data_IF_284028988718
#
_entry.id   IF_284028988718
#
_cell.length_a   1.000
_cell.length_b   1.000
_cell.length_c   1.000
_cell.angle_alpha   90.00
_cell.angle_beta   90.00
_cell.angle_gamma   90.00
#
_symmetry.space_group_name_H-M   'P 1'
#
loop_
_entity.id
_entity.type
_entity.pdbx_description
1 polymer ?
#
# COMPACT_ATOMS: atom_id res chain seq x y z
N UNK A 1 10.96 -8.20 11.40
CA UNK A 1 11.31 -8.53 10.38
C UNK A 1 10.90 -7.74 9.11
N UNK A 2 11.46 -6.90 8.22
CA UNK A 2 11.00 -6.50 7.07
C UNK A 2 11.48 -7.22 5.94
N UNK A 3 10.98 -8.02 5.13
CA UNK A 3 11.08 -8.71 3.85
C UNK A 3 10.38 -8.02 2.51
N UNK A 4 11.17 -8.58 1.12
CA UNK A 4 9.86 -8.88 -0.10
C UNK A 4 9.49 -10.18 0.00
N UNK A 5 8.23 -9.79 -0.24
CA UNK A 5 6.98 -11.08 -0.60
C UNK A 5 7.54 -11.87 -1.62
N UNK A 6 7.34 -13.35 -1.34
CA UNK A 6 7.22 -14.03 -2.74
C UNK A 6 6.40 -14.49 -2.91
N UNK A 7 6.08 -15.41 -4.03
CA UNK A 7 4.47 -16.29 -4.68
C UNK A 7 3.77 -16.74 -3.36
N UNK A 8 4.45 -17.52 -2.27
CA UNK A 8 3.98 -18.36 -1.49
C UNK A 8 3.09 -16.98 -0.47
N UNK A 9 3.54 -15.91 -0.94
CA UNK A 9 2.88 -14.73 0.70
C UNK A 9 1.72 -14.50 0.04
N UNK A 10 1.22 -14.82 -1.32
CA UNK A 10 -0.03 -14.23 -1.61
C UNK A 10 -0.85 -14.20 -0.71
N UNK A 11 -1.39 -15.11 -0.62
CA UNK A 11 -2.60 -15.50 0.57
C UNK A 11 -2.89 -15.07 1.78
N UNK A 12 -1.18 -14.81 2.07
CA UNK A 12 -1.42 -13.84 3.52
C UNK A 12 -1.93 -12.14 3.03
N UNK A 13 -0.81 -11.95 2.02
CA UNK A 13 -1.28 -10.46 1.48
C UNK A 13 -2.55 -10.51 1.14
N UNK A 14 -3.17 -11.13 0.50
CA UNK A 14 -4.73 -11.26 0.42
C UNK A 14 -5.90 -10.66 1.38
N UNK A 15 -5.28 -11.65 2.45
CA UNK A 15 -5.70 -11.43 3.53
C UNK A 15 -5.82 -10.45 4.74
N UNK A 16 -4.42 -9.81 4.43
CA UNK A 16 -4.39 -8.65 4.75
C UNK A 16 -4.88 -7.13 4.14
N UNK A 17 -4.86 -7.42 2.64
CA UNK A 17 -5.32 -6.31 2.13
C UNK A 17 -7.36 -6.07 2.58
N UNK A 18 -7.59 -7.79 2.25
CA UNK A 18 -9.21 -7.40 2.73
C UNK A 18 -9.56 -6.94 4.03
N UNK A 19 -8.27 -7.51 5.11
CA UNK A 19 -9.23 -7.41 6.44
C UNK A 19 -9.02 -5.69 6.94
N UNK A 20 -8.24 -5.29 6.49
CA UNK A 20 -7.72 -3.85 6.29
C UNK A 20 -8.57 -3.20 6.10
N UNK A 21 -8.92 -3.23 4.70
CA UNK A 21 -10.11 -2.76 3.71
C UNK A 21 -11.18 -2.21 4.42
N UNK A 22 -11.63 -3.22 5.40
CA UNK A 22 -12.67 -2.91 6.21
C UNK A 22 -13.13 -1.00 6.59
N UNK A 23 -11.84 -0.88 7.11
CA UNK A 23 -11.75 0.71 7.68
C UNK A 23 -12.08 1.70 6.62
N UNK A 24 -12.20 1.29 5.27
CA UNK A 24 -12.25 2.00 4.10
C UNK A 24 -13.64 1.88 3.93
N UNK A 25 -14.75 1.14 4.22
CA UNK A 25 -15.72 0.49 3.77
C UNK A 25 -16.62 1.86 4.54
N UNK A 26 -17.39 2.84 3.17
CA UNK A 26 -17.80 3.76 3.49
C UNK A 26 -17.07 4.93 3.07
N UNK A 27 -15.90 4.74 3.36
CA UNK A 27 -15.03 5.56 2.26
C UNK A 27 -14.83 5.30 1.36
N UNK A 28 -14.70 4.16 0.65
CA UNK A 28 -14.51 3.60 -0.95
C UNK A 28 -15.80 4.22 -1.60
N UNK A 29 -16.26 4.73 -2.78
CA UNK A 29 -17.01 5.06 -3.37
C UNK A 29 -18.05 3.55 -3.19
N UNK A 30 -19.32 3.35 -3.53
CA UNK A 30 -20.14 2.37 -3.38
C UNK A 30 -20.17 1.36 -4.38
N UNK A 31 -19.91 2.60 -5.89
CA UNK A 31 -19.59 2.13 -7.04
C UNK A 31 -18.27 0.89 -7.41
N UNK A 32 -17.19 1.11 -6.47
CA UNK A 32 -16.03 0.46 -6.27
C UNK A 32 -15.86 -0.38 -5.38
N UNK A 33 -16.88 -0.61 -4.27
CA UNK A 33 -16.56 -1.23 -3.18
C UNK A 33 -17.42 -2.72 -3.62
N UNK A 34 -16.88 -3.73 -3.29
CA UNK A 34 -17.13 -5.53 -3.40
C UNK A 34 -16.43 -6.01 -2.24
N UNK A 35 -16.81 -7.32 -2.33
CA UNK A 35 -16.86 -8.06 -1.08
C UNK A 35 -15.72 -9.11 -1.86
N UNK A 36 -14.91 -9.99 -1.73
CA UNK A 36 -13.89 -9.02 -1.49
C UNK A 36 -13.45 -7.86 -2.08
N UNK A 37 -12.73 -7.01 -1.34
CA UNK A 37 -12.19 -5.62 -1.30
C UNK A 37 -11.89 -6.23 -2.88
N UNK A 38 -10.97 -6.59 -2.89
CA UNK A 38 -9.32 -7.35 -3.65
C UNK A 38 -9.41 -8.37 -3.84
N UNK A 39 -10.51 -9.02 -4.81
CA UNK A 39 -10.49 -10.89 -5.10
C UNK A 39 -9.16 -11.00 -5.71
N UNK A 40 -8.97 -12.75 -5.18
CA UNK A 40 -7.43 -13.11 -5.12
C UNK A 40 -6.94 -12.67 -7.22
N UNK A 41 -7.91 -13.26 -7.88
CA UNK A 41 -7.21 -13.00 -9.21
C UNK A 41 -6.80 -11.75 -9.47
N UNK A 42 -7.25 -10.59 -9.03
CA UNK A 42 -6.87 -9.26 -9.12
C UNK A 42 -5.44 -8.90 -8.26
N UNK A 43 -5.53 -9.33 -7.33
CA UNK A 43 -3.85 -8.77 -6.68
C UNK A 43 -3.11 -9.85 -7.53
N UNK A 44 -2.96 -11.22 -8.10
CA UNK A 44 -2.21 -11.85 -8.82
C UNK A 44 -1.81 -11.16 -10.12
N UNK A 45 -2.91 -10.64 -10.96
CA UNK A 45 -3.02 -9.52 -11.71
C UNK A 45 -1.83 -8.30 -11.52
N UNK A 46 -2.06 -7.55 -10.66
CA UNK A 46 -1.43 -6.79 -10.14
C UNK A 46 -0.32 -7.01 -9.80
N UNK A 47 0.23 -8.23 -9.28
CA UNK A 47 1.32 -9.26 -9.30
C UNK A 47 2.39 -9.26 -10.44
N UNK A 48 1.68 -9.75 -11.45
CA UNK A 48 2.20 -9.64 -12.67
C UNK A 48 2.35 -8.61 -13.44
N UNK A 49 2.07 -7.42 -12.99
CA UNK A 49 2.13 -6.06 -13.92
C UNK A 49 3.13 -4.81 -12.89
N UNK A 50 3.64 -6.10 -12.38
CA UNK A 50 4.89 -5.59 -11.64
C UNK A 50 4.90 -5.08 -10.15
N UNK A 51 3.82 -4.98 -9.63
CA UNK A 51 3.78 -4.65 -8.10
C UNK A 51 4.27 -5.55 -7.58
N UNK A 52 5.35 -4.85 -6.66
CA UNK A 52 6.46 -6.13 -5.97
C UNK A 52 5.64 -5.63 -4.13
N UNK A 53 5.23 -6.48 -3.14
CA UNK A 53 5.27 -6.54 -2.41
C UNK A 53 5.85 -6.86 -1.09
N UNK A 54 6.47 -5.48 -0.12
CA UNK A 54 6.79 -5.69 0.85
C UNK A 54 6.01 -6.00 2.02
N UNK A 55 6.94 -6.86 3.03
CA UNK A 55 6.51 -7.58 4.31
C UNK A 55 6.87 -7.16 5.38
N UNK A 56 6.15 -6.46 6.99
CA UNK A 56 7.04 -6.81 8.00
C UNK A 56 6.01 -7.74 8.77
N UNK A 57 6.89 -8.94 9.51
CA UNK A 57 6.68 -10.21 10.00
C UNK A 57 6.86 -9.70 11.57
N UNK A 58 5.95 -10.39 12.13
CA UNK A 58 6.00 -10.78 13.65
C UNK A 58 5.43 -11.90 14.07
N UNK A 59 6.57 -12.68 14.77
CA UNK A 59 6.62 -13.85 15.22
C UNK A 59 6.00 -15.14 13.79
N UNK A 60 6.71 -15.31 12.83
CA UNK A 60 7.35 -15.36 11.68
C UNK A 60 5.62 -15.45 10.55
N UNK A 61 5.00 -14.46 11.18
CA UNK A 61 3.47 -13.93 10.51
C UNK A 61 3.33 -12.53 9.67
N UNK A 62 3.54 -12.51 8.69
CA UNK A 62 3.04 -11.33 7.98
C UNK A 62 1.80 -10.28 8.53
N UNK A 63 2.43 -9.07 9.06
CA UNK A 63 1.28 -8.62 9.63
C UNK A 63 0.96 -7.10 8.72
N UNK A 64 2.07 -6.80 7.83
CA UNK A 64 1.71 -5.74 7.16
C UNK A 64 2.20 -5.58 5.57
N UNK A 65 1.89 -5.16 4.70
CA UNK A 65 2.32 -5.46 3.71
C UNK A 65 2.39 -3.86 2.98
N UNK A 66 3.44 -3.41 1.95
CA UNK A 66 3.56 -2.14 1.01
C UNK A 66 3.50 -2.70 -0.38
N UNK A 67 2.67 -2.43 -1.22
CA UNK A 67 3.31 -2.79 -2.74
C UNK A 67 3.71 -1.19 -3.48
N UNK A 68 4.93 -1.79 -4.01
CA UNK A 68 5.59 -0.90 -4.85
C UNK A 68 5.85 -0.98 -6.27
N UNK A 69 5.43 0.11 -7.16
CA UNK A 69 5.32 0.18 -8.57
C UNK A 69 6.39 0.91 -9.33
N UNK A 70 7.41 0.50 -10.16
CA UNK A 70 8.08 1.22 -11.19
C UNK A 70 7.60 1.73 -11.79
N UNK A 71 7.49 3.42 -11.70
CA UNK A 71 6.84 4.49 -13.03
C UNK A 71 7.55 5.07 -13.48
N UNK A 72 9.02 4.56 -13.68
CA UNK A 72 9.85 5.61 -14.35
C UNK A 72 10.14 6.16 -13.55
N UNK A 73 9.75 8.00 -13.50
CA UNK A 73 9.63 9.20 -12.64
C UNK A 73 9.57 8.80 -11.31
N UNK A 74 8.79 7.96 -10.41
CA UNK A 74 8.33 7.71 -9.48
C UNK A 74 8.29 6.61 -9.18
N UNK A 75 8.39 5.50 -7.91
CA UNK A 75 8.10 4.60 -7.46
C UNK A 75 6.62 5.14 -6.60
N UNK A 76 5.43 4.13 -7.35
CA UNK A 76 4.19 4.33 -6.64
C UNK A 76 3.82 3.51 -5.92
N UNK A 77 3.61 3.90 -4.22
CA UNK A 77 3.27 2.85 -3.47
C UNK A 77 1.73 2.80 -3.63
N UNK A 78 1.28 1.71 -3.36
CA UNK A 78 -0.16 0.98 -3.49
C UNK A 78 -0.67 0.03 -2.80
N UNK A 79 -1.82 -0.58 -2.14
CA UNK A 79 -1.92 -1.24 -1.16
C UNK A 79 -1.38 -1.53 -0.01
N UNK A 80 -1.35 -0.27 0.98
CA UNK A 80 -0.71 -0.07 1.88
C UNK A 80 -1.30 -0.50 3.21
N UNK A 81 -1.08 -1.35 3.65
CA UNK A 81 -1.98 -1.99 4.69
C UNK A 81 -1.28 -2.86 5.63
N UNK A 82 -1.89 -2.39 7.18
CA UNK A 82 -1.33 -3.45 8.56
C UNK A 82 -3.06 -3.76 8.81
N UNK A 83 -2.42 -4.88 9.26
CA UNK A 83 -3.60 -5.56 10.31
C UNK A 83 -4.26 -4.79 11.40
N UNK A 84 -5.38 -4.23 11.02
CA UNK A 84 -6.31 -3.58 12.96
C UNK A 84 -5.83 -3.96 13.25
N UNK A 85 -5.21 -5.05 14.19
CA UNK A 85 -4.36 -5.05 16.10
C UNK A 85 -3.59 -4.58 15.73
N UNK A 86 -2.57 -4.04 14.40
CA UNK A 86 -1.34 -3.75 14.84
C UNK A 86 -1.41 -2.20 14.32
N UNK A 87 -2.28 -1.72 14.08
CA UNK A 87 -1.73 -0.09 13.03
C UNK A 87 -0.84 1.00 13.83
N UNK A 88 -1.53 0.72 15.28
CA UNK A 88 -0.78 1.56 16.35
C UNK A 88 0.82 1.73 16.46
N UNK A 89 1.57 0.40 16.43
CA UNK A 89 2.47 0.01 17.01
C UNK A 89 3.58 0.63 15.33
N UNK A 90 3.64 1.64 15.08
CA UNK A 90 4.51 1.71 14.14
C UNK A 90 4.86 1.43 12.70
N UNK A 91 4.28 0.05 12.70
CA UNK A 91 4.63 -0.85 11.41
C UNK A 91 4.67 -0.38 9.99
N UNK A 92 3.46 0.79 10.04
CA UNK A 92 3.55 1.72 8.72
C UNK A 92 4.37 2.25 8.58
N UNK A 93 5.14 3.05 9.91
CA UNK A 93 5.93 3.81 9.80
C UNK A 93 7.78 2.93 9.12
N UNK A 94 7.60 2.07 9.65
CA UNK A 94 9.02 1.27 9.36
C UNK A 94 8.98 0.58 7.88
N UNK A 95 7.75 0.00 7.49
CA UNK A 95 7.55 -0.47 6.27
C UNK A 95 8.28 0.90 4.99
N UNK A 96 7.26 1.81 5.56
CA UNK A 96 7.67 2.69 4.42
C UNK A 96 8.78 3.42 4.47
N UNK A 97 10.09 3.94 5.52
CA UNK A 97 11.13 4.12 6.01
C UNK A 97 11.61 2.99 4.94
N UNK A 98 11.81 1.80 4.82
CA UNK A 98 12.35 0.69 4.26
C UNK A 98 12.39 1.03 2.69
N UNK A 99 11.20 1.27 2.12
CA UNK A 99 10.89 1.57 1.25
C UNK A 99 11.36 2.73 0.32
N UNK A 100 11.50 3.53 1.20
CA UNK A 100 12.24 4.59 0.64
C UNK A 100 13.85 4.69 0.94
N UNK A 101 14.46 3.94 1.32
CA UNK A 101 15.75 3.37 1.31
C UNK A 101 16.22 2.80 0.62
N UNK A 102 15.26 1.56 -0.65
CA UNK A 102 15.65 1.02 -1.96
C UNK A 102 16.62 1.68 -3.15
N UNK A 103 15.71 3.12 -3.07
CA UNK A 103 16.05 3.66 -4.09
C UNK A 103 16.26 5.09 -3.98
N UNK A 104 16.29 6.18 -4.79
CA UNK A 104 17.06 7.42 -4.82
C UNK A 104 15.08 8.42 -5.28
N UNK A 105 14.57 7.46 -6.15
CA UNK A 105 13.61 8.13 -6.96
C UNK A 105 12.42 8.77 -5.86
N UNK A 106 11.80 9.21 -6.13
CA UNK A 106 10.60 10.27 -5.62
C UNK A 106 9.45 9.16 -5.57
N UNK A 107 8.98 9.00 -4.55
CA UNK A 107 7.55 8.50 -3.87
C UNK A 107 6.11 8.94 -4.24
N UNK A 108 5.54 8.46 -4.76
CA UNK A 108 3.88 8.84 -4.90
C UNK A 108 3.15 7.75 -4.54
N UNK A 109 2.37 8.47 -3.57
CA UNK A 109 1.15 7.68 -2.45
C UNK A 109 -0.11 7.60 -3.08
N UNK A 110 -0.82 6.57 -3.33
CA UNK A 110 -2.24 6.54 -4.02
C UNK A 110 -2.98 5.81 -2.81
N UNK A 111 -4.09 7.10 -1.90
CA UNK A 111 -5.30 6.83 -1.06
C UNK A 111 -6.38 7.66 -1.01
N UNK A 112 -7.10 6.97 -0.87
CA UNK A 112 -8.79 7.37 -0.90
C UNK A 112 -8.96 9.05 -0.05
N UNK A 113 -9.75 9.97 -0.92
CA UNK A 113 -9.66 11.95 -0.42
C UNK A 113 -10.48 11.33 0.67
N UNK A 114 -11.15 10.40 1.25
CA UNK A 114 -11.68 11.18 2.67
C UNK A 114 -11.34 10.26 3.98
N UNK A 115 -9.69 9.42 3.25
CA UNK A 115 -9.31 8.83 4.16
C UNK A 115 -8.40 9.83 5.05
N UNK A 116 -8.72 10.50 5.93
CA UNK A 116 -7.82 10.98 6.22
C UNK A 116 -7.23 10.69 7.44
N UNK A 117 -7.46 9.75 8.43
CA UNK A 117 -6.01 9.12 8.68
C UNK A 117 -5.10 8.84 8.07
N UNK A 118 -4.85 8.37 7.10
CA UNK A 118 -3.97 7.75 5.91
C UNK A 118 -3.69 8.74 5.46
N UNK A 119 -3.76 9.90 5.20
CA UNK A 119 -3.35 11.53 4.59
C UNK A 119 -2.82 11.92 6.00
N UNK A 120 -2.82 11.82 7.09
CA UNK A 120 -2.29 12.85 8.12
C UNK A 120 -1.06 11.82 8.62
N UNK A 121 -1.46 10.03 8.24
CA UNK A 121 -0.03 9.74 8.52
C UNK A 121 1.31 9.64 7.54
N UNK A 122 0.58 9.85 6.21
CA UNK A 122 1.79 10.41 5.07
C UNK A 122 2.43 11.72 5.19
N UNK A 123 1.28 12.71 5.90
CA UNK A 123 2.03 13.98 6.14
C UNK A 123 2.94 14.06 7.35
N UNK A 124 2.37 13.66 8.12
CA UNK A 124 3.49 13.01 9.46
C UNK A 124 4.72 12.28 9.16
N UNK A 125 5.33 12.12 8.30
CA UNK A 125 6.42 10.94 7.45
C UNK A 125 7.18 12.18 6.38
N UNK A 126 6.42 12.98 6.24
CA UNK A 126 7.17 14.07 4.87
C UNK A 126 6.41 14.09 4.03
N UNK A 127 5.62 13.27 3.56
CA UNK A 127 4.53 13.41 2.51
C UNK A 127 3.57 15.30 2.08
N UNK A 128 3.45 15.13 1.12
CA UNK A 128 2.34 16.66 0.83
C UNK A 128 1.46 15.88 -0.15
N UNK A 129 0.66 16.40 -0.07
CA UNK A 129 -0.44 16.46 -1.08
C UNK A 129 0.06 17.12 -2.71
N UNK A 130 -0.41 16.33 -3.96
CA UNK A 130 -0.33 16.66 -4.96
C UNK A 130 -1.42 16.97 -5.63
N UNK A 131 -1.50 17.97 -6.24
CA UNK A 131 -2.80 18.18 -7.41
C UNK A 131 -2.93 16.95 -8.35
N UNK A 132 -3.45 16.69 -8.94
CA UNK A 132 -4.18 16.15 -9.87
C UNK A 132 -3.21 15.92 -11.28
N UNK A 133 -2.92 17.02 -11.77
CA UNK A 133 -2.22 17.66 -12.99
C UNK A 133 -0.78 17.15 -12.44
N UNK A 134 -0.47 17.41 -11.10
CA UNK A 134 1.10 16.71 -11.28
C UNK A 134 1.04 15.18 -11.00
N UNK A 135 -0.08 14.86 -9.93
CA UNK A 135 -0.26 13.46 -10.32
C UNK A 135 0.14 12.53 -12.01
N UNK A 136 -0.92 13.43 -12.65
CA UNK A 136 -0.64 12.68 -13.85
C UNK A 136 0.11 12.77 -14.76
N UNK A 137 1.18 13.98 -14.43
CA UNK A 137 1.85 14.66 -15.07
C UNK A 137 3.57 13.06 -14.54
N UNK A 138 3.22 12.78 -13.16
CA UNK A 138 4.35 11.72 -12.65
C UNK A 138 3.80 10.26 -13.06
N UNK A 139 2.79 10.16 -13.19
CA UNK A 139 2.44 8.70 -13.54
C UNK A 139 2.45 8.14 -15.23
N UNK A 140 2.81 9.49 -15.71
CA UNK A 140 2.64 9.62 -17.56
C UNK A 140 3.64 8.55 -18.26
N UNK A 141 3.87 7.53 -17.43
CA UNK A 141 4.82 6.48 -18.23
C UNK A 141 4.08 5.01 -18.37
#
# INVERSE_FOLDING_TARGET
MIRQCTHDDVGDIYEIINDSAQAYKGIIPDDRWHDPYMPLVDLENEIADGIVFWGIEEAGKLVGVMGIQDKIEVNLIRHAYVKTSLRKKGAGTLLLDHLEALDSKPILIGTWAKATWAIKFYQKNGYRLVTREEKNRLLKT
#
